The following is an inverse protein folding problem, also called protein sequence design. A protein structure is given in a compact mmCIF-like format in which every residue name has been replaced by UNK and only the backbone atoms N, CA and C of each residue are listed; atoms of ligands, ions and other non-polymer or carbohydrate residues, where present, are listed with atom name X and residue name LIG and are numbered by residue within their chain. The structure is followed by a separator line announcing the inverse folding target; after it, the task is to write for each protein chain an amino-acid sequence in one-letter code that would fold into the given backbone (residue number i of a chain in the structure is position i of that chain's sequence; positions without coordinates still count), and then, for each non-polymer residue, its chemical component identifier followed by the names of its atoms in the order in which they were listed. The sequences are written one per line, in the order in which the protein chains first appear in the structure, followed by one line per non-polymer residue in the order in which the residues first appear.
data_IF_574847946848
#
_entry.id   IF_574847946848
#
_cell.length_a   1.000
_cell.length_b   1.000
_cell.length_c   1.000
_cell.angle_alpha   90.00
_cell.angle_beta   90.00
_cell.angle_gamma   90.00
#
_symmetry.space_group_name_H-M   'P 1'
#
loop_
_entity.id
_entity.type
_entity.pdbx_description
1 polymer ?
#
# COMPACT_ATOMS: atom_id res chain seq x y z
N UNK A 1 -21.74 -9.72 -10.01
CA UNK A 1 -20.89 -9.93 -10.63
C UNK A 1 -19.17 -9.92 -10.27
N UNK A 2 -19.03 -11.15 -9.70
CA UNK A 2 -17.89 -11.30 -9.07
C UNK A 2 -16.18 -11.52 -9.90
N UNK A 3 -15.88 -10.24 -10.18
CA UNK A 3 -14.30 -10.17 -10.91
C UNK A 3 -13.05 -10.24 -9.92
N UNK A 4 -13.38 -11.67 -8.59
CA UNK A 4 -12.45 -11.74 -8.31
C UNK A 4 -11.46 -13.49 -8.43
N UNK A 5 -11.95 -14.07 -9.64
CA UNK A 5 -11.84 -15.31 -10.07
C UNK A 5 -10.33 -15.68 -10.73
N UNK A 6 -9.92 -13.79 -10.93
CA UNK A 6 -8.37 -13.74 -11.79
C UNK A 6 -7.19 -13.90 -11.34
N UNK A 7 -7.07 -13.81 -10.10
CA UNK A 7 -5.64 -13.63 -9.08
C UNK A 7 -5.62 -15.01 -8.46
N UNK A 8 -6.41 -15.90 -7.98
CA UNK A 8 -6.47 -16.74 -7.24
C UNK A 8 -6.32 -18.24 -8.45
N UNK A 9 -6.73 -18.20 -9.37
CA UNK A 9 -6.19 -19.08 -10.32
C UNK A 9 -4.99 -18.90 -10.77
N UNK A 10 -4.42 -17.58 -11.05
CA UNK A 10 -2.86 -17.65 -11.40
C UNK A 10 -1.78 -18.29 -9.93
N UNK A 11 -2.12 -18.52 -8.80
CA UNK A 11 -1.40 -18.74 -8.86
C UNK A 11 -1.17 -20.58 -8.11
N UNK A 12 -1.95 -21.67 -8.81
CA UNK A 12 -2.73 -22.68 -9.20
C UNK A 12 -1.38 -23.18 -10.10
N UNK A 13 -1.25 -22.29 -10.92
CA UNK A 13 -0.58 -21.98 -12.41
C UNK A 13 1.46 -21.82 -12.50
N UNK A 14 1.02 -20.90 -11.11
CA UNK A 14 2.55 -20.42 -10.72
C UNK A 14 2.64 -20.15 -9.24
N UNK A 15 3.22 -21.95 -9.25
CA UNK A 15 3.90 -21.63 -7.82
C UNK A 15 5.20 -20.59 -7.46
N UNK A 16 5.58 -20.15 -6.54
CA UNK A 16 6.57 -18.81 -6.53
C UNK A 16 5.90 -17.56 -7.08
N UNK A 17 5.18 -17.27 -7.42
CA UNK A 17 4.43 -16.18 -7.63
C UNK A 17 5.13 -14.80 -6.46
N UNK A 18 6.24 -14.01 -6.79
CA UNK A 18 7.21 -13.24 -5.39
C UNK A 18 6.01 -12.80 -4.71
N UNK A 19 6.51 -12.51 -3.81
CA UNK A 19 5.58 -11.16 -2.78
C UNK A 19 5.66 -10.06 -3.10
N UNK A 20 4.43 -9.65 -3.14
CA UNK A 20 4.41 -8.25 -3.80
C UNK A 20 4.31 -7.20 -2.95
N UNK A 21 4.49 -6.23 -3.04
CA UNK A 21 5.04 -5.23 -2.45
C UNK A 21 3.59 -4.00 -2.14
N UNK A 22 2.79 -3.64 -1.07
CA UNK A 22 1.81 -2.61 -0.85
C UNK A 22 2.01 -1.42 -0.22
N UNK A 23 1.95 -0.48 -0.62
CA UNK A 23 1.47 0.61 0.59
C UNK A 23 0.41 1.33 0.78
N UNK A 24 -0.15 0.94 1.85
CA UNK A 24 -1.72 1.22 2.28
C UNK A 24 -1.40 2.65 3.21
N UNK A 25 -2.60 3.66 2.68
CA UNK A 25 -2.56 5.15 3.65
C UNK A 25 -3.70 5.01 4.47
N UNK A 26 -3.47 5.32 5.94
CA UNK A 26 -4.59 5.27 6.68
C UNK A 26 -4.54 6.74 6.71
N UNK A 27 -6.45 7.27 6.38
CA UNK A 27 -6.63 8.79 6.78
C UNK A 27 -7.11 8.87 7.53
N UNK A 28 -6.79 9.73 8.54
CA UNK A 28 -7.21 10.14 10.00
C UNK A 28 -7.98 11.32 9.53
N UNK A 29 -9.89 11.63 9.96
CA UNK A 29 -9.90 12.87 10.04
C UNK A 29 -10.28 13.38 11.23
N UNK A 30 -10.95 14.72 11.07
CA UNK A 30 -11.36 15.23 12.90
C UNK A 30 -12.14 15.01 13.43
N UNK A 31 -13.44 14.31 12.50
CA UNK A 31 -14.56 13.23 12.99
C UNK A 31 -14.20 12.23 13.76
N UNK A 32 -13.03 11.89 13.40
CA UNK A 32 -12.38 10.44 13.97
C UNK A 32 -12.65 9.00 13.02
N UNK A 33 -13.19 9.64 12.33
CA UNK A 33 -13.31 8.55 10.75
C UNK A 33 -11.76 8.53 10.20
N UNK A 34 -11.56 6.88 9.83
CA UNK A 34 -10.50 6.37 9.70
C UNK A 34 -10.98 6.02 8.13
N UNK A 35 -9.99 6.01 6.68
CA UNK A 35 -10.38 5.95 5.64
C UNK A 35 -8.86 5.18 5.29
N UNK A 36 -9.11 4.00 4.29
CA UNK A 36 -8.39 3.29 3.91
C UNK A 36 -7.99 3.51 2.31
N UNK A 37 -6.99 4.15 1.78
CA UNK A 37 -6.82 4.30 0.40
C UNK A 37 -5.39 3.53 -0.31
N UNK A 38 -5.24 3.34 -1.28
CA UNK A 38 -4.43 3.23 -2.14
C UNK A 38 -4.02 4.82 -3.07
N UNK A 39 -2.75 4.66 -3.06
CA UNK A 39 -2.17 5.81 -4.56
C UNK A 39 -2.61 5.40 -5.70
N UNK A 40 -4.21 6.61 -6.15
CA UNK A 40 -4.90 6.79 -7.10
C UNK A 40 -3.97 6.96 -8.24
N UNK A 41 -4.05 6.04 -9.67
CA UNK A 41 -3.17 5.64 -10.49
C UNK A 41 -4.28 6.30 -11.74
N UNK A 42 -3.86 7.13 -12.67
CA UNK A 42 -4.79 7.26 -13.46
C UNK A 42 -5.02 6.55 -14.86
N UNK A 43 -3.99 5.25 -15.11
CA UNK A 43 -3.86 4.50 -16.07
C UNK A 43 -3.29 3.23 -16.12
N UNK A 44 -2.99 2.11 -16.78
CA UNK A 44 -2.54 0.86 -16.48
C UNK A 44 -1.01 0.93 -16.44
N UNK A 45 -0.46 2.09 -17.59
CA UNK A 45 0.98 1.67 -17.53
C UNK A 45 1.09 3.01 -16.53
N UNK A 46 0.70 3.54 -15.77
CA UNK A 46 1.28 4.41 -13.96
C UNK A 46 1.07 3.55 -13.00
N UNK A 47 0.39 2.44 -13.22
CA UNK A 47 -0.01 1.20 -12.26
C UNK A 47 1.60 0.23 -12.29
N UNK A 48 1.66 -0.04 -13.25
CA UNK A 48 2.93 -0.96 -13.00
C UNK A 48 4.25 -0.22 -12.69
N UNK A 49 4.48 1.58 -13.23
CA UNK A 49 5.25 2.00 -12.86
C UNK A 49 5.29 2.22 -11.08
N UNK A 50 4.11 2.34 -10.55
CA UNK A 50 3.98 2.54 -8.91
C UNK A 50 4.72 1.20 -8.60
N UNK A 51 3.75 -0.24 -9.20
CA UNK A 51 4.15 -1.52 -9.04
C UNK A 51 5.96 -1.09 -8.52
N UNK A 52 6.31 -1.08 -9.61
CA UNK A 52 7.82 -1.17 -10.07
C UNK A 52 8.71 -0.01 -8.71
N UNK A 53 7.83 1.00 -8.51
CA UNK A 53 8.58 1.87 -7.42
C UNK A 53 8.39 1.05 -6.15
N UNK A 54 7.05 0.54 -5.82
CA UNK A 54 7.18 0.06 -4.41
C UNK A 54 8.26 -1.18 -4.15
N UNK A 55 8.24 -1.80 -4.87
CA UNK A 55 9.54 -3.26 -5.58
C UNK A 55 11.35 -2.81 -5.03
N UNK A 56 11.23 -1.35 -5.46
CA UNK A 56 12.54 -1.07 -5.50
C UNK A 56 12.56 -0.32 -3.79
N UNK A 57 11.75 0.12 -3.22
CA UNK A 57 11.03 0.89 -2.18
C UNK A 57 11.89 -0.52 -0.80
N UNK A 58 11.08 -1.83 -0.78
CA UNK A 58 11.78 -2.74 -0.63
C UNK A 58 13.25 -3.02 0.12
N UNK A 59 14.08 -2.19 -1.20
CA UNK A 59 15.48 -2.59 -0.92
C UNK A 59 16.25 -1.59 0.20
N UNK A 60 17.05 -2.25 0.47
CA UNK A 60 18.14 -1.25 1.58
C UNK A 60 18.67 0.07 0.77
N UNK A 61 19.17 -0.30 -0.23
CA UNK A 61 19.20 0.69 -0.97
C UNK A 61 18.94 2.47 -1.31
N UNK A 62 17.98 2.27 -0.68
CA UNK A 62 16.93 3.06 -1.05
C UNK A 62 16.41 3.83 0.28
N UNK A 63 16.73 3.10 1.08
CA UNK A 63 16.40 3.32 2.48
C UNK A 63 16.21 4.68 2.78
N UNK A 64 17.28 5.93 2.73
CA UNK A 64 17.36 7.41 2.46
C UNK A 64 16.54 7.46 1.73
N UNK A 65 15.42 7.11 1.14
CA UNK A 65 14.95 8.17 0.43
C UNK A 65 13.29 7.43 0.17
N UNK A 66 13.17 6.67 1.18
CA UNK A 66 12.48 6.05 1.55
C UNK A 66 10.81 6.72 2.35
N UNK A 67 11.04 7.76 3.31
CA UNK A 67 9.68 8.93 3.16
C UNK A 67 10.10 9.60 2.76
N UNK A 68 10.70 10.66 1.76
CA UNK A 68 9.93 10.87 0.59
C UNK A 68 9.33 10.75 -0.20
N UNK A 69 9.70 9.54 -0.84
CA UNK A 69 9.39 9.01 -1.55
C UNK A 69 7.54 8.68 -1.29
N UNK A 70 7.66 7.99 -0.34
CA UNK A 70 6.18 7.83 0.23
C UNK A 70 5.32 8.78 1.04
N UNK A 71 6.00 10.07 0.78
CA UNK A 71 5.26 11.64 1.43
C UNK A 71 4.54 11.86 0.17
N UNK A 72 5.68 11.96 -1.28
CA UNK A 72 5.23 12.43 -2.25
C UNK A 72 4.10 11.66 -2.98
N UNK A 73 3.56 10.02 -2.31
CA UNK A 73 2.80 9.19 -2.92
C UNK A 73 1.42 9.73 -2.00
N UNK A 74 1.71 9.81 -0.77
CA UNK A 74 0.73 10.32 0.88
C UNK A 74 0.17 11.28 -0.09
N UNK A 75 1.31 12.57 -0.32
CA UNK A 75 0.58 13.58 -0.91
C UNK A 75 -0.55 14.09 -2.00
N UNK A 76 -0.20 12.93 -2.67
CA UNK A 76 -1.52 13.05 -4.32
C UNK A 76 -2.57 12.77 -3.57
N UNK A 77 -2.93 11.36 -2.16
CA UNK A 77 -3.92 11.08 -1.82
C UNK A 77 -4.94 12.35 -1.05
N UNK A 78 -3.68 13.24 0.16
CA UNK A 78 -4.63 13.82 0.19
C UNK A 78 -4.65 14.90 -0.27
N UNK A 79 -4.62 15.50 -1.69
CA UNK A 79 -5.10 16.27 -2.40
C UNK A 79 -6.58 16.08 -2.45
N UNK A 80 -6.82 14.96 -2.58
CA UNK A 80 -8.33 14.23 -2.81
C UNK A 80 -9.30 13.97 -1.99
N UNK A 81 -8.36 14.45 -0.72
CA UNK A 81 -9.05 14.01 0.90
C UNK A 81 -8.50 15.49 2.04
N UNK A 82 -9.33 16.90 1.23
CA UNK A 82 -8.25 18.09 1.70
C UNK A 82 -8.88 18.19 3.27
N UNK A 83 -9.81 17.34 3.60
CA UNK A 83 -10.18 17.12 5.53
C UNK A 83 -9.57 15.97 6.51
N UNK A 84 -8.42 15.42 5.95
CA UNK A 84 -7.80 15.16 6.63
C UNK A 84 -6.40 15.46 7.14
N UNK A 85 -6.41 15.34 8.80
CA UNK A 85 -5.40 15.66 9.51
C UNK A 85 -4.42 15.06 9.23
N UNK A 86 -4.05 14.05 9.56
CA UNK A 86 -2.95 12.68 9.49
C UNK A 86 -3.03 11.46 8.78
N UNK A 87 -2.07 11.28 8.18
CA UNK A 87 -2.10 9.87 7.33
C UNK A 87 -0.63 9.10 7.68
N UNK A 88 -1.31 7.95 7.87
CA UNK A 88 -0.05 6.66 8.48
C UNK A 88 0.12 5.74 7.27
N UNK A 89 1.02 5.82 6.70
CA UNK A 89 1.51 5.44 5.76
C UNK A 89 2.16 4.26 6.19
N UNK A 90 1.77 3.21 5.69
CA UNK A 90 2.24 1.36 6.04
C UNK A 90 2.72 0.68 4.81
N UNK A 91 4.05 0.42 5.04
CA UNK A 91 4.31 -0.38 3.55
C UNK A 91 5.11 -1.39 4.09
N UNK A 92 4.46 -3.00 3.46
CA UNK A 92 4.66 -3.97 3.79
C UNK A 92 4.29 -5.21 2.53
N UNK A 93 4.83 -6.38 2.61
CA UNK A 93 4.73 -7.69 1.53
C UNK A 93 3.17 -8.10 2.02
N UNK A 94 2.77 -8.72 0.74
CA UNK A 94 1.62 -9.49 0.60
C UNK A 94 2.25 -10.76 0.00
N UNK A 95 1.99 -11.50 1.18
CA UNK A 95 2.58 -12.86 0.58
C UNK A 95 1.42 -13.98 0.56
N UNK A 96 0.93 -14.04 -0.98
CA UNK A 96 0.26 -14.91 -1.46
C UNK A 96 -0.29 -16.48 -0.83
N UNK A 97 -1.48 -16.98 -0.21
CA UNK A 97 -1.64 -18.18 0.72
C UNK A 97 -0.99 -19.11 -0.27
N UNK A 98 -1.17 -20.19 0.73
CA UNK A 98 -0.85 -21.16 0.19
C UNK A 98 -1.49 -22.31 -0.29
N UNK A 99 -1.33 -22.90 -1.46
CA UNK A 99 -2.61 -24.33 -1.96
C UNK A 99 -3.63 -24.51 -1.15
N UNK A 100 -2.78 -25.26 0.07
CA UNK A 100 -3.74 -25.65 0.94
C UNK A 100 -4.67 -24.59 1.68
N UNK A 101 -3.61 -23.51 1.94
CA UNK A 101 -4.25 -22.62 2.43
C UNK A 101 -5.57 -21.75 2.00
N UNK A 102 -5.51 -21.35 0.38
CA UNK A 102 -6.78 -21.26 -0.20
C UNK A 102 -7.75 -22.04 -0.43
N UNK A 103 -7.51 -23.44 -0.51
CA UNK A 103 -8.67 -23.87 -0.29
C UNK A 103 -9.70 -24.29 0.81
N UNK A 104 -9.05 -24.05 2.32
CA UNK A 104 -9.70 -23.43 3.40
C UNK A 104 -10.04 -22.60 3.14
N UNK A 105 -9.90 -21.35 2.17
CA UNK A 105 -10.69 -20.00 2.18
C UNK A 105 -9.90 -18.72 3.02
N UNK A 106 -8.59 -19.16 3.12
CA UNK A 106 -7.86 -18.34 3.82
C UNK A 106 -7.18 -17.66 2.30
N UNK A 107 -6.93 -15.94 2.88
CA UNK A 107 -6.61 -14.74 1.88
C UNK A 107 -5.26 -14.54 2.11
N UNK A 108 -4.91 -13.54 1.09
CA UNK A 108 -3.41 -12.96 1.21
C UNK A 108 -3.15 -12.62 2.67
N UNK A 109 -1.84 -12.51 3.61
CA UNK A 109 -1.46 -12.05 4.43
C UNK A 109 -0.55 -10.96 4.17
N UNK A 110 -0.70 -10.05 4.91
CA UNK A 110 0.04 -8.17 5.00
C UNK A 110 1.06 -8.57 5.77
N UNK A 111 2.33 -8.37 5.57
CA UNK A 111 3.23 -8.04 6.60
C UNK A 111 3.80 -6.77 6.48
N UNK A 112 3.87 -5.88 7.55
CA UNK A 112 4.30 -4.58 7.65
C UNK A 112 5.82 -4.78 7.74
N UNK A 113 6.55 -3.79 7.02
CA UNK A 113 7.94 -3.96 7.13
C UNK A 113 8.44 -2.49 7.41
N UNK A 114 7.62 -1.05 7.10
CA UNK A 114 8.18 0.28 7.92
C UNK A 114 6.55 1.06 7.18
N UNK A 115 6.59 2.02 8.49
CA UNK A 115 5.65 3.12 8.21
C UNK A 115 5.83 4.56 8.60
N UNK A 116 5.43 5.33 8.16
CA UNK A 116 5.69 6.68 8.15
C UNK A 116 4.55 7.78 8.40
N UNK A 117 3.93 8.47 8.99
CA UNK A 117 3.18 9.62 9.98
C UNK A 117 3.50 10.96 9.43
N UNK A 118 2.27 11.47 8.46
CA UNK A 118 2.60 12.88 8.36
C UNK A 118 1.62 13.29 8.77
N UNK A 119 1.68 14.98 8.95
CA UNK A 119 0.65 15.76 9.53
C UNK A 119 0.80 16.91 8.79
N UNK A 120 0.11 18.31 8.84
CA UNK A 120 0.19 18.91 8.45
C UNK A 120 1.09 19.78 9.55
N UNK A 121 2.11 20.65 9.38
CA UNK A 121 3.00 21.38 10.17
C UNK A 121 2.37 22.27 11.14
N UNK A 122 1.14 22.40 11.47
CA UNK A 122 0.55 23.15 12.22
C UNK A 122 0.45 23.20 13.42
N UNK A 123 0.58 21.45 13.80
CA UNK A 123 0.97 21.29 15.40
C UNK A 123 2.41 20.63 15.77
N UNK A 124 3.43 21.21 15.21
CA UNK A 124 4.45 21.37 15.85
C UNK A 124 5.03 22.66 16.53
N UNK A 125 4.05 23.39 16.92
CA UNK A 125 4.66 23.98 17.98
C UNK A 125 3.25 24.01 19.64
N UNK A 126 4.11 23.75 20.42
CA UNK A 126 3.60 23.84 21.94
C UNK A 126 4.99 23.36 22.66
#
# INVERSE_FOLDING_TARGET
LHAAGMQAGYSFFAPNVPSQHRLTLELFYDDGRVEYESPHVRSRAAALRLESLLDRLAEERYEPVREVLVKSLAFSVWREHPDVKKIHATFGSVNPPEMSEFEHGKAETFQPMFGFDFSLRDEEKQ
#
